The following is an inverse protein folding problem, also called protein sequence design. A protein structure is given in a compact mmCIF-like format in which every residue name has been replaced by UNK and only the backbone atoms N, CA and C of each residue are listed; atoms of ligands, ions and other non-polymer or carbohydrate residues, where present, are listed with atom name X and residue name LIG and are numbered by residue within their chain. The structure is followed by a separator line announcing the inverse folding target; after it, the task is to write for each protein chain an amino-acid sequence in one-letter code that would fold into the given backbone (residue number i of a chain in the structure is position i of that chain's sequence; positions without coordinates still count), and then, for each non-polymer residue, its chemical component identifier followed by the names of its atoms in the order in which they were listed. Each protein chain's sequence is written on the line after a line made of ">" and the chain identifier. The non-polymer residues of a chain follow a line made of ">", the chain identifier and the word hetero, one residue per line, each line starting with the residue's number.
data_IF_025824452220
#
_entry.id   IF_025824452220
#
_cell.length_a   1.000
_cell.length_b   1.000
_cell.length_c   1.000
_cell.angle_alpha   90.00
_cell.angle_beta   90.00
_cell.angle_gamma   90.00
#
_symmetry.space_group_name_H-M   'P 1'
#
loop_
_entity.id
_entity.type
_entity.pdbx_description
1 polymer ?
#
# COMPACT_ATOMS: atom_id res chain seq x y z
N UNK A 1 -19.27 -45.82 11.59
CA UNK A 1 -20.35 -44.80 11.08
C UNK A 1 -20.53 -43.61 11.90
N UNK A 2 -19.94 -42.56 12.00
CA UNK A 2 -20.08 -41.22 12.27
C UNK A 2 -21.35 -40.32 11.25
N UNK A 3 -22.39 -40.81 10.87
CA UNK A 3 -23.17 -39.60 10.21
C UNK A 3 -23.48 -38.62 10.71
N UNK A 4 -22.77 -37.90 11.20
CA UNK A 4 -23.37 -36.50 11.98
C UNK A 4 -23.77 -35.51 10.37
N UNK A 5 -25.18 -35.43 10.80
CA UNK A 5 -25.97 -34.49 9.67
C UNK A 5 -25.28 -33.58 9.74
N UNK A 6 -24.64 -32.89 8.33
CA UNK A 6 -24.16 -31.34 8.01
C UNK A 6 -24.50 -30.48 8.29
N UNK A 7 -25.56 -30.27 8.98
CA UNK A 7 -26.78 -29.17 9.45
C UNK A 7 -26.05 -28.28 7.65
N UNK A 8 -27.10 -27.96 6.72
CA UNK A 8 -26.99 -27.28 5.71
C UNK A 8 -27.32 -25.41 6.12
N UNK A 9 -25.72 -24.77 5.81
CA UNK A 9 -25.50 -23.48 6.55
C UNK A 9 -26.47 -22.54 4.91
N UNK A 10 -27.83 -21.79 5.99
CA UNK A 10 -28.08 -21.11 4.93
C UNK A 10 -27.66 -20.12 4.82
N UNK A 11 -27.70 -19.23 3.81
CA UNK A 11 -27.24 -18.26 2.63
C UNK A 11 -28.25 -16.78 3.18
N UNK A 12 -27.41 -15.65 3.12
CA UNK A 12 -27.97 -14.49 3.63
C UNK A 12 -28.57 -14.24 1.94
N UNK A 13 -28.73 -14.97 1.14
CA UNK A 13 -29.70 -15.04 0.11
C UNK A 13 -31.19 -15.87 0.16
N UNK A 14 -32.14 -15.14 0.50
CA UNK A 14 -33.84 -15.96 0.82
C UNK A 14 -33.46 -17.55 -0.58
N UNK A 15 -33.79 -18.77 0.07
CA UNK A 15 -33.87 -19.64 -0.61
C UNK A 15 -32.21 -20.04 -0.66
N UNK A 16 -31.81 -19.88 -0.78
CA UNK A 16 -30.00 -20.46 -0.94
C UNK A 16 -29.15 -21.25 0.52
N UNK A 17 -29.22 -22.22 0.04
CA UNK A 17 -27.69 -23.01 1.38
C UNK A 17 -26.77 -22.79 1.13
N UNK A 18 -25.68 -23.72 1.78
CA UNK A 18 -24.20 -23.93 0.84
C UNK A 18 -24.09 -24.76 0.38
N UNK A 19 -25.36 -26.34 0.68
CA UNK A 19 -25.23 -27.06 -0.49
C UNK A 19 -25.09 -26.72 -2.11
N UNK A 20 -26.58 -25.37 -2.53
CA UNK A 20 -26.51 -25.07 -3.55
C UNK A 20 -25.30 -24.71 -4.42
N UNK A 21 -24.09 -24.28 -3.72
CA UNK A 21 -23.26 -23.60 -4.32
C UNK A 21 -22.58 -24.50 -5.10
N UNK A 22 -22.74 -25.93 -4.70
CA UNK A 22 -22.34 -27.13 -5.70
C UNK A 22 -23.05 -27.86 -6.73
N UNK A 23 -24.40 -27.41 -6.60
CA UNK A 23 -25.09 -27.49 -7.95
C UNK A 23 -25.61 -26.40 -8.97
N UNK A 24 -25.03 -27.05 -10.26
CA UNK A 24 -24.97 -26.04 -11.16
C UNK A 24 -26.27 -24.97 -11.47
N UNK A 25 -27.52 -25.90 -11.29
CA UNK A 25 -28.84 -25.11 -11.31
C UNK A 25 -28.71 -24.17 -10.37
N UNK A 26 -28.83 -24.36 -9.28
CA UNK A 26 -29.00 -23.09 -8.34
C UNK A 26 -27.81 -22.26 -8.17
N UNK A 27 -26.51 -22.53 -9.09
CA UNK A 27 -25.26 -21.90 -9.40
C UNK A 27 -26.44 -20.47 -10.02
N UNK A 28 -26.90 -21.02 -11.75
CA UNK A 28 -27.51 -20.48 -12.53
C UNK A 28 -28.45 -19.24 -11.85
N UNK A 29 -29.48 -19.99 -10.57
CA UNK A 29 -30.70 -19.34 -9.83
C UNK A 29 -29.75 -17.88 -9.09
N UNK A 30 -28.80 -18.35 -8.44
CA UNK A 30 -27.97 -17.33 -7.76
C UNK A 30 -26.96 -16.20 -8.80
N UNK A 31 -26.62 -16.76 -9.76
CA UNK A 31 -26.60 -15.83 -11.02
C UNK A 31 -27.14 -14.51 -11.65
N UNK A 32 -28.37 -15.07 -11.89
CA UNK A 32 -30.04 -14.35 -11.85
C UNK A 32 -29.61 -13.50 -10.62
N UNK A 33 -29.67 -13.98 -9.20
CA UNK A 33 -29.76 -12.87 -8.44
C UNK A 33 -28.99 -12.26 -7.97
N UNK A 34 -27.10 -12.28 -8.64
CA UNK A 34 -26.50 -11.51 -8.43
C UNK A 34 -26.69 -10.52 -9.73
N UNK A 35 -26.96 -10.42 -10.42
CA UNK A 35 -27.43 -9.59 -11.58
C UNK A 35 -28.73 -8.43 -11.29
N UNK A 36 -29.64 -9.08 -10.72
CA UNK A 36 -30.81 -8.42 -9.91
C UNK A 36 -30.05 -7.32 -8.89
N UNK A 37 -28.76 -8.00 -7.72
CA UNK A 37 -28.26 -6.88 -6.82
C UNK A 37 -27.60 -5.89 -7.43
N UNK A 38 -26.14 -6.53 -8.56
CA UNK A 38 -26.40 -5.29 -9.53
C UNK A 38 -26.65 -4.23 -10.02
N UNK A 39 -27.63 -4.58 -10.67
CA UNK A 39 -28.54 -3.27 -11.51
C UNK A 39 -29.19 -2.55 -10.50
N UNK A 40 -29.31 -3.43 -9.10
CA UNK A 40 -30.35 -2.08 -7.95
C UNK A 40 -28.93 -1.25 -7.23
N UNK A 41 -27.54 -1.58 -7.12
CA UNK A 41 -26.48 -1.02 -6.96
C UNK A 41 -26.08 -0.24 -7.52
N UNK A 42 -26.11 -0.30 -9.26
CA UNK A 42 -25.22 0.10 -10.41
C UNK A 42 -26.18 0.01 -11.48
N UNK A 43 -26.79 1.05 -11.80
CA UNK A 43 -27.94 0.85 -12.99
C UNK A 43 -27.42 1.41 -13.98
N UNK A 44 -27.91 0.03 -15.43
CA UNK A 44 -26.86 -0.56 -16.26
C UNK A 44 -25.74 -1.02 -16.55
N UNK A 45 -25.15 -1.44 -15.37
CA UNK A 45 -24.40 -2.20 -14.72
C UNK A 45 -24.26 -3.35 -15.62
N UNK A 46 -25.43 -4.53 -15.74
CA UNK A 46 -25.53 -5.48 -16.43
C UNK A 46 -25.43 -5.28 -17.56
N UNK A 47 -26.26 -4.34 -18.72
CA UNK A 47 -26.01 -3.97 -19.96
C UNK A 47 -25.09 -3.65 -20.67
N UNK A 48 -24.06 -2.63 -19.75
CA UNK A 48 -22.52 -2.99 -20.11
C UNK A 48 -21.64 -4.02 -19.71
N UNK A 49 -22.11 -4.67 -19.16
CA UNK A 49 -20.98 -5.80 -19.04
C UNK A 49 -21.67 -6.99 -20.30
N UNK A 50 -22.81 -7.18 -20.39
CA UNK A 50 -23.23 -7.69 -21.66
C UNK A 50 -22.12 -7.34 -22.90
N UNK A 51 -21.74 -6.15 -22.93
CA UNK A 51 -21.04 -5.92 -24.28
C UNK A 51 -20.02 -6.27 -24.18
N UNK A 52 -19.11 -6.70 -22.77
CA UNK A 52 -17.78 -7.22 -22.70
C UNK A 52 -17.89 -8.85 -23.36
N UNK A 53 -18.67 -9.46 -23.14
CA UNK A 53 -18.58 -10.80 -24.14
C UNK A 53 -18.76 -10.61 -25.59
N UNK A 54 -19.55 -9.41 -26.04
CA UNK A 54 -19.35 -9.55 -27.53
C UNK A 54 -17.90 -8.47 -28.00
N UNK A 55 -16.88 -8.58 -27.27
CA UNK A 55 -15.89 -7.86 -27.37
C UNK A 55 -15.72 -6.54 -28.12
N UNK A 56 -16.36 -5.31 -27.74
CA UNK A 56 -17.16 -4.42 -28.77
C UNK A 56 -16.47 -3.31 -27.85
N UNK A 57 -15.64 -3.84 -26.55
CA UNK A 57 -15.43 -2.40 -26.01
C UNK A 57 -13.68 -2.48 -26.02
N UNK A 58 -12.91 -1.41 -26.08
CA UNK A 58 -11.36 -1.05 -25.88
C UNK A 58 -10.84 -1.38 -24.35
N UNK A 59 -9.65 -2.44 -24.79
CA UNK A 59 -9.17 -2.32 -23.41
C UNK A 59 -9.05 -1.72 -22.24
N UNK A 60 -9.01 -0.20 -21.95
CA UNK A 60 -9.09 0.41 -20.86
C UNK A 60 -10.65 0.30 -20.32
N UNK A 61 -11.57 0.60 -21.28
CA UNK A 61 -12.89 0.12 -20.72
C UNK A 61 -13.20 -0.97 -20.43
N UNK A 62 -12.80 -2.00 -21.13
CA UNK A 62 -12.97 -3.55 -20.58
C UNK A 62 -12.11 -3.60 -18.92
N UNK A 63 -11.44 -3.28 -18.58
CA UNK A 63 -10.88 -3.41 -17.22
C UNK A 63 -11.66 -2.42 -16.69
N UNK A 64 -11.87 -1.29 -16.82
CA UNK A 64 -12.42 -0.19 -15.97
C UNK A 64 -13.94 -0.99 -15.80
N UNK A 65 -14.84 -1.37 -16.60
CA UNK A 65 -15.99 -2.33 -16.27
C UNK A 65 -15.28 -3.85 -15.77
N UNK A 66 -14.42 -4.51 -15.46
CA UNK A 66 -14.13 -5.39 -14.60
C UNK A 66 -14.22 -5.12 -13.40
N UNK A 67 -13.38 -3.73 -13.10
CA UNK A 67 -12.95 -3.20 -11.46
C UNK A 67 -14.65 -2.95 -10.79
N UNK A 68 -15.33 -1.96 -12.05
CA UNK A 68 -16.36 -1.63 -11.86
C UNK A 68 -17.72 -2.93 -11.27
N UNK A 69 -17.22 -4.01 -12.03
CA UNK A 69 -18.49 -5.42 -11.78
C UNK A 69 -17.38 -6.00 -9.99
N UNK A 70 -16.56 -5.97 -10.15
CA UNK A 70 -15.69 -6.43 -9.22
C UNK A 70 -15.81 -6.30 -7.47
N UNK A 71 -16.40 -4.61 -7.70
CA UNK A 71 -16.44 -4.04 -6.50
C UNK A 71 -18.22 -4.75 -6.14
N UNK A 72 -18.91 -4.43 -7.10
CA UNK A 72 -20.45 -5.33 -6.74
C UNK A 72 -20.67 -6.77 -6.48
N UNK A 73 -19.62 -7.60 -6.85
CA UNK A 73 -19.19 -8.62 -6.79
C UNK A 73 -18.67 -8.87 -5.38
N UNK A 74 -17.87 -8.05 -5.24
CA UNK A 74 -17.30 -8.20 -3.16
C UNK A 74 -18.65 -8.23 -2.54
N UNK A 75 -19.43 -6.90 -2.42
CA UNK A 75 -20.66 -6.64 -1.76
C UNK A 75 -21.37 -7.61 -1.71
N UNK A 76 -22.14 -8.17 -2.86
CA UNK A 76 -22.66 -9.82 -3.42
C UNK A 76 -22.28 -10.49 -2.57
N UNK A 77 -20.83 -11.11 -2.50
CA UNK A 77 -20.39 -12.15 -1.50
C UNK A 77 -20.80 -11.88 0.01
N UNK A 78 -20.62 -10.41 0.37
CA UNK A 78 -20.75 -9.80 1.72
C UNK A 78 -22.07 -9.89 2.56
N UNK A 79 -23.00 -10.25 1.79
CA UNK A 79 -24.23 -10.55 1.57
C UNK A 79 -24.53 -12.21 1.54
N UNK A 80 -24.03 -12.64 0.38
CA UNK A 80 -24.55 -13.97 0.81
C UNK A 80 -24.05 -14.92 1.53
N UNK A 81 -22.70 -14.59 2.28
CA UNK A 81 -22.16 -15.17 3.05
C UNK A 81 -22.82 -14.45 4.51
N UNK A 82 -23.05 -13.90 4.73
CA UNK A 82 -23.22 -12.61 5.78
C UNK A 82 -22.12 -12.13 6.48
N UNK A 83 -21.47 -11.60 6.03
CA UNK A 83 -20.15 -11.31 6.50
C UNK A 83 -19.54 -10.10 6.38
N UNK A 84 -20.55 -9.30 6.56
CA UNK A 84 -20.82 -7.82 6.95
C UNK A 84 -19.98 -6.89 7.87
N UNK A 85 -19.94 -7.56 8.86
CA UNK A 85 -18.87 -6.73 9.67
C UNK A 85 -17.86 -7.35 9.97
N UNK A 86 -17.35 -8.51 9.49
CA UNK A 86 -15.55 -8.73 9.15
C UNK A 86 -15.22 -7.97 7.82
N UNK A 87 -16.11 -7.84 6.83
CA UNK A 87 -15.29 -6.88 5.82
C UNK A 87 -15.32 -5.54 6.05
N UNK A 88 -16.27 -5.04 7.19
CA UNK A 88 -15.88 -4.22 7.06
C UNK A 88 -14.93 -3.17 8.07
N UNK A 89 -14.75 -4.65 9.23
CA UNK A 89 -13.69 -4.33 9.82
C UNK A 89 -12.10 -4.23 9.15
N UNK A 90 -11.93 -5.60 8.06
CA UNK A 90 -11.27 -5.82 7.32
C UNK A 90 -10.82 -4.74 6.49
N UNK A 91 -12.04 -3.52 5.92
CA UNK A 91 -11.97 -2.17 5.34
C UNK A 91 -11.57 -1.04 5.74
N UNK A 92 -12.16 -1.33 7.24
CA UNK A 92 -11.71 0.41 8.22
C UNK A 92 -10.00 -0.17 8.81
N UNK A 93 -9.71 -1.74 8.92
CA UNK A 93 -8.06 -1.80 9.70
C UNK A 93 -7.68 -1.73 8.28
N UNK A 94 -8.09 -1.43 6.65
CA UNK A 94 -6.99 -1.19 5.53
C UNK A 94 -7.06 0.48 5.77
N UNK A 95 -7.75 1.00 5.62
CA UNK A 95 -8.29 2.85 5.54
C UNK A 95 -7.29 3.02 6.70
N UNK A 96 -6.83 2.70 7.92
CA UNK A 96 -6.24 2.81 8.50
C UNK A 96 -5.11 2.94 8.17
N UNK A 97 -4.13 2.40 7.33
CA UNK A 97 -2.71 2.15 6.74
C UNK A 97 -2.76 3.08 5.52
N UNK A 98 -4.13 3.73 5.01
CA UNK A 98 -3.75 4.66 3.90
C UNK A 98 -2.87 6.05 4.36
N UNK A 99 -3.05 6.78 5.46
CA UNK A 99 -1.85 7.83 6.14
C UNK A 99 -0.57 7.27 5.95
N UNK A 100 -0.15 5.86 6.25
CA UNK A 100 1.44 5.89 5.64
C UNK A 100 1.61 6.14 4.21
N UNK A 101 0.48 5.54 3.31
CA UNK A 101 0.69 5.97 1.87
C UNK A 101 0.66 7.40 1.15
N UNK A 102 -0.51 8.13 1.80
CA UNK A 102 -0.34 9.29 1.65
C UNK A 102 0.91 10.10 2.21
N UNK A 103 1.55 9.62 3.71
CA UNK A 103 2.65 10.93 3.80
C UNK A 103 3.69 10.07 3.05
N UNK A 104 4.38 8.89 2.33
CA UNK A 104 4.79 9.02 1.75
C UNK A 104 5.05 9.53 0.20
N UNK A 105 3.26 9.78 0.09
CA UNK A 105 3.37 9.83 -1.19
C UNK A 105 3.40 11.87 -1.09
N UNK A 106 2.97 12.24 -0.55
CA UNK A 106 2.57 13.90 -0.34
C UNK A 106 3.66 14.29 0.57
N UNK A 107 4.20 13.38 1.51
CA UNK A 107 5.90 14.24 2.04
C UNK A 107 6.81 13.54 1.92
N UNK A 108 6.91 12.20 2.03
CA UNK A 108 8.69 11.78 2.03
C UNK A 108 8.72 11.77 0.71
N UNK A 109 8.38 12.06 -0.61
CA UNK A 109 8.63 12.40 -1.92
C UNK A 109 8.95 13.62 -2.49
N UNK A 110 8.52 14.30 -1.76
CA UNK A 110 8.26 15.74 -2.16
C UNK A 110 9.85 16.63 -1.11
N UNK A 111 10.02 16.26 0.36
CA UNK A 111 10.57 16.63 1.15
C UNK A 111 11.90 16.40 1.89
N UNK A 112 11.58 14.77 1.75
CA UNK A 112 12.87 13.82 2.25
C UNK A 112 13.92 13.24 1.70
N UNK A 113 13.21 12.73 0.56
CA UNK A 113 13.95 11.51 -0.25
C UNK A 113 15.08 12.18 -1.30
N UNK A 114 15.14 13.44 -1.90
CA UNK A 114 15.75 14.26 -2.60
C UNK A 114 16.89 14.66 -1.49
N UNK A 115 16.59 14.40 -0.29
CA UNK A 115 18.03 14.73 0.74
C UNK A 115 18.56 13.77 1.97
N UNK A 116 18.35 12.55 1.42
CA UNK A 116 18.49 11.17 1.89
C UNK A 116 20.23 11.03 1.80
N UNK A 117 21.36 11.44 1.10
CA UNK A 117 22.69 11.55 0.91
C UNK A 117 23.07 12.72 1.84
N UNK A 118 22.24 13.06 2.88
CA UNK A 118 23.34 13.98 3.49
C UNK A 118 24.28 13.73 4.96
N UNK A 119 24.78 13.96 5.57
CA UNK A 119 25.77 13.68 6.35
C UNK A 119 24.80 13.86 7.71
N UNK A 120 24.92 12.84 8.53
CA UNK A 120 24.36 12.46 9.81
C UNK A 120 24.80 13.64 11.27
N UNK A 121 24.25 13.89 11.75
CA UNK A 121 24.22 15.01 12.88
C UNK A 121 24.68 14.63 14.30
N UNK A 122 25.49 14.86 15.07
CA UNK A 122 26.07 14.40 16.21
C UNK A 122 24.72 13.98 16.80
N UNK A 123 24.78 13.27 18.12
CA UNK A 123 24.02 12.16 18.58
C UNK A 123 23.51 13.54 19.76
N UNK A 124 23.40 14.52 20.30
CA UNK A 124 22.94 15.40 20.87
C UNK A 124 22.27 16.02 20.33
N UNK A 125 22.67 16.58 18.78
CA UNK A 125 21.45 17.34 18.02
C UNK A 125 20.63 16.64 17.50
N UNK A 126 20.57 15.05 17.42
CA UNK A 126 19.56 14.31 17.07
C UNK A 126 18.86 13.97 18.32
N UNK A 127 18.94 13.77 19.67
CA UNK A 127 18.61 13.81 20.75
C UNK A 127 17.51 15.24 21.03
N UNK A 128 17.79 15.89 20.59
CA UNK A 128 16.89 17.12 20.69
C UNK A 128 16.08 17.09 19.49
N UNK A 129 16.19 16.92 18.41
CA UNK A 129 15.05 16.88 17.35
C UNK A 129 14.06 15.57 17.41
N UNK A 130 14.49 14.77 17.69
CA UNK A 130 14.41 13.15 17.97
C UNK A 130 12.84 13.90 19.47
N UNK A 131 13.32 14.33 20.61
CA UNK A 131 12.79 15.47 21.33
C UNK A 131 11.41 16.38 21.09
N UNK A 132 11.46 16.91 20.11
CA UNK A 132 11.21 17.77 19.37
C UNK A 132 9.96 17.04 18.57
N UNK A 133 10.31 16.08 18.01
CA UNK A 133 9.08 15.55 16.98
C UNK A 133 8.10 14.23 17.66
N UNK A 134 9.08 13.98 18.73
CA UNK A 134 7.86 12.98 19.65
C UNK A 134 7.24 14.10 20.39
N UNK A 135 7.33 15.04 20.79
CA UNK A 135 6.55 16.53 21.33
C UNK A 135 5.16 16.43 20.42
N UNK A 136 5.40 16.72 18.76
CA UNK A 136 4.92 16.82 17.96
C UNK A 136 3.77 15.48 17.56
N UNK A 137 4.29 14.59 17.26
CA UNK A 137 3.16 13.17 17.15
C UNK A 137 2.76 12.86 18.42
N UNK A 138 2.89 12.94 19.69
CA UNK A 138 2.54 13.00 20.90
C UNK A 138 1.13 13.66 21.05
N UNK A 139 1.23 14.93 20.27
CA UNK A 139 -0.08 15.55 19.83
C UNK A 139 -1.05 15.24 19.04
N UNK A 140 -0.77 14.26 18.54
CA UNK A 140 -1.69 14.19 17.17
C UNK A 140 -2.60 12.59 17.71
N UNK A 141 -3.42 12.63 17.08
CA UNK A 141 -4.69 11.49 17.17
C UNK A 141 -3.46 10.17 17.97
N UNK A 142 -4.16 9.44 18.82
CA UNK A 142 -3.95 8.41 19.33
C UNK A 142 -3.66 7.03 18.20
N UNK A 143 -2.86 6.20 17.93
CA UNK A 143 -2.89 5.52 17.07
C UNK A 143 -1.80 4.02 17.61
N UNK A 144 -2.28 3.00 18.06
CA UNK A 144 -0.98 1.97 18.38
C UNK A 144 0.33 1.82 17.50
N UNK A 145 -0.10 1.72 16.40
CA UNK A 145 1.29 1.94 14.98
C UNK A 145 1.47 3.06 15.11
N UNK A 146 2.68 3.48 15.77
CA UNK A 146 3.47 4.50 15.76
C UNK A 146 3.99 4.84 14.27
N UNK A 147 4.48 4.09 12.93
CA UNK A 147 4.46 5.12 11.81
C UNK A 147 2.97 5.92 11.68
N UNK A 148 1.34 5.14 11.63
CA UNK A 148 0.54 5.38 11.57
C UNK A 148 0.37 6.91 12.13
N UNK A 149 0.52 6.87 13.31
CA UNK A 149 0.50 8.71 14.12
C UNK A 149 1.57 8.77 13.79
N UNK A 150 2.88 8.89 12.99
CA UNK A 150 3.65 9.96 12.63
C UNK A 150 2.96 10.36 11.28
N UNK A 151 2.51 9.66 10.31
CA UNK A 151 2.01 9.90 9.25
C UNK A 151 1.04 10.62 9.54
N UNK A 152 -0.03 10.44 10.18
CA UNK A 152 -1.34 11.31 10.64
C UNK A 152 -0.44 13.10 11.25
N UNK A 153 -0.13 12.86 12.22
CA UNK A 153 0.65 13.76 12.54
C UNK A 153 1.22 14.95 10.99
N UNK A 154 2.03 14.45 10.29
CA UNK A 154 2.93 15.01 9.50
C UNK A 154 1.41 15.07 7.97
N UNK A 155 0.63 14.62 7.79
CA UNK A 155 -0.35 15.24 6.69
C UNK A 155 -1.84 16.19 7.45
N UNK A 156 -1.57 16.24 8.78
CA UNK A 156 -2.70 17.26 9.30
C UNK A 156 -1.61 18.23 9.54
N UNK A 157 -0.60 19.32 9.47
CA UNK A 157 0.02 19.78 9.66
C UNK A 157 0.24 20.25 7.92
N UNK A 158 0.83 19.38 7.05
CA UNK A 158 0.67 19.57 5.43
C UNK A 158 -0.82 19.89 5.01
N UNK A 159 -2.33 19.06 5.47
CA UNK A 159 -2.99 19.77 5.31
C UNK A 159 -3.27 21.48 5.75
N UNK A 160 -3.01 21.72 6.81
CA UNK A 160 -2.79 23.32 7.49
C UNK A 160 -2.10 24.00 6.63
N UNK A 161 -1.08 23.53 6.09
CA UNK A 161 -0.02 24.42 5.73
C UNK A 161 -0.71 24.85 4.06
N UNK A 162 -1.58 23.96 3.45
CA UNK A 162 -2.00 23.89 2.23
C UNK A 162 -3.23 25.22 2.73
N UNK A 163 -4.03 25.06 3.62
CA UNK A 163 -4.80 25.65 4.41
C UNK A 163 -4.12 26.97 4.22
N UNK A 164 -3.51 27.33 4.78
CA UNK A 164 -3.11 28.85 5.41
C UNK A 164 -2.42 29.33 4.18
N UNK A 165 -1.81 28.56 2.73
CA UNK A 165 -1.43 29.54 1.72
C UNK A 165 -2.64 29.48 0.82
N UNK A 166 -3.50 28.86 0.46
CA UNK A 166 -4.58 28.58 -0.23
C UNK A 166 -5.44 29.90 0.19
N UNK A 167 -6.00 29.96 1.25
CA UNK A 167 -7.28 30.93 1.74
C UNK A 167 -8.23 30.32 2.29
N UNK A 168 -8.41 28.91 1.68
CA UNK A 168 -9.16 27.97 2.37
C UNK A 168 -8.50 26.63 1.89
N UNK A 169 -8.79 26.20 3.31
CA UNK A 169 -10.25 24.76 3.71
C UNK A 169 -10.09 24.55 5.09
N UNK A 170 -11.00 22.89 5.30
CA UNK A 170 -12.01 22.72 6.60
C UNK A 170 -11.12 23.23 7.74
N UNK A 171 -11.84 23.94 8.92
CA UNK A 171 -11.73 24.81 10.27
C UNK A 171 -10.54 23.56 10.76
N UNK A 172 -11.32 21.90 10.78
CA UNK A 172 -10.45 21.20 11.19
C UNK A 172 -9.31 20.74 10.98
N UNK A 173 -8.73 20.87 9.99
CA UNK A 173 -7.05 20.86 9.78
C UNK A 173 -6.55 22.14 10.41
N UNK A 174 -7.13 23.11 10.51
CA UNK A 174 -6.38 24.49 11.51
C UNK A 174 -6.42 23.85 12.84
N UNK A 175 -7.53 23.50 13.61
CA UNK A 175 -7.38 22.97 15.17
C UNK A 175 -6.48 22.26 15.29
N UNK A 176 -6.46 20.92 14.24
CA UNK A 176 -5.78 19.84 14.51
C UNK A 176 -4.18 20.14 14.61
N UNK A 177 -3.98 21.11 13.65
CA UNK A 177 -2.33 22.11 14.21
C UNK A 177 -2.07 23.20 14.72
N UNK A 178 -3.48 23.57 15.45
CA UNK A 178 -2.95 24.12 16.83
C UNK A 178 -2.54 23.94 17.50
N UNK A 179 -3.52 22.46 17.68
CA UNK A 179 -3.03 21.52 18.57
C UNK A 179 -1.55 20.93 18.66
N UNK A 180 -0.78 20.08 17.85
CA UNK A 180 0.11 19.20 17.29
C UNK A 180 1.08 20.82 17.46
N UNK A 181 1.17 21.64 17.09
CA UNK A 181 2.01 23.09 17.48
C UNK A 181 1.91 24.16 18.71
N UNK A 182 1.04 23.61 19.67
CA UNK A 182 0.57 24.36 20.84
C UNK A 182 2.08 24.62 21.55
N UNK A 183 2.66 23.56 21.38
CA UNK A 183 4.13 24.09 22.87
C UNK A 183 5.56 24.43 21.65
N UNK A 184 4.72 24.79 20.65
CA UNK A 184 5.99 26.23 19.95
C UNK A 184 6.00 27.32 19.80
N UNK A 185 7.13 28.09 20.22
CA UNK A 185 7.37 29.10 20.14
C UNK A 185 7.34 30.29 19.11
N UNK A 186 6.98 29.44 17.42
CA UNK A 186 6.90 30.66 16.74
C UNK A 186 5.55 31.60 17.08
N UNK A 187 5.30 32.77 16.86
CA UNK A 187 4.06 33.99 16.72
C UNK A 187 3.00 33.49 15.96
N UNK A 188 3.38 32.75 14.86
CA UNK A 188 1.98 33.03 13.88
C UNK A 188 1.93 31.01 13.57
N UNK A 189 0.52 30.64 13.41
CA UNK A 189 0.50 29.70 13.57
C UNK A 189 1.19 28.79 11.80
N UNK A 190 1.24 30.07 11.15
CA UNK A 190 1.31 29.26 9.72
C UNK A 190 3.39 29.10 9.90
N UNK A 191 4.29 29.86 10.71
CA UNK A 191 5.09 29.66 10.94
C UNK A 191 5.60 28.85 11.53
N UNK A 192 4.58 28.29 12.89
CA UNK A 192 4.62 27.16 13.29
C UNK A 192 4.58 25.80 12.97
N UNK A 193 3.73 25.39 12.10
CA UNK A 193 3.19 24.32 11.26
C UNK A 193 4.53 24.37 10.12
N UNK A 194 5.00 25.41 9.13
CA UNK A 194 6.23 25.23 8.41
C UNK A 194 7.29 24.79 9.53
N UNK A 195 7.90 25.25 10.51
CA UNK A 195 8.68 24.91 11.05
C UNK A 195 8.61 23.60 11.86
N UNK A 196 7.40 23.02 11.98
CA UNK A 196 7.34 21.56 12.05
C UNK A 196 7.57 20.67 11.20
N UNK A 197 7.17 20.77 10.12
CA UNK A 197 7.26 20.29 9.14
C UNK A 197 8.51 20.16 8.59
N UNK A 198 9.39 20.92 8.58
CA UNK A 198 10.60 21.10 8.22
C UNK A 198 11.81 20.01 9.39
N UNK A 199 11.22 20.10 11.02
CA UNK A 199 11.76 19.57 11.86
C UNK A 199 11.17 17.64 11.57
N UNK A 200 10.02 17.42 11.14
CA UNK A 200 9.86 16.10 10.86
C UNK A 200 10.46 15.97 9.76
N UNK A 201 10.43 16.80 8.85
CA UNK A 201 11.30 15.82 7.46
C UNK A 201 13.03 15.48 7.72
N UNK A 202 13.78 16.78 8.68
CA UNK A 202 14.83 16.46 8.93
C UNK A 202 14.84 15.37 10.04
N UNK A 203 14.16 15.06 10.89
CA UNK A 203 14.09 13.54 11.93
C UNK A 203 14.27 12.73 10.62
N UNK A 204 13.09 12.58 9.22
CA UNK A 204 13.46 11.63 8.50
C UNK A 204 14.51 11.86 7.69
N UNK A 205 15.65 12.71 7.41
CA UNK A 205 16.90 12.66 6.63
C UNK A 205 17.72 11.71 8.17
N UNK A 206 18.04 12.17 9.04
CA UNK A 206 18.43 12.11 10.20
C UNK A 206 18.50 10.55 10.73
N UNK A 207 17.31 10.10 10.42
CA UNK A 207 17.07 8.34 11.02
C UNK A 207 17.69 7.38 9.76
N UNK A 208 17.39 8.54 8.46
CA UNK A 208 18.46 7.28 7.60
C UNK A 208 20.39 7.33 7.55
N UNK A 209 20.31 8.76 7.85
CA UNK A 209 21.75 9.38 7.31
C UNK A 209 22.56 8.37 8.55
N UNK A 210 22.06 7.86 9.58
CA UNK A 210 23.17 6.87 10.15
C UNK A 210 22.70 5.21 10.83
N UNK A 211 22.98 4.54 10.05
CA UNK A 211 22.55 3.03 10.68
C UNK A 211 22.54 2.71 11.80
N UNK A 212 22.34 3.40 12.94
CA UNK A 212 22.71 3.43 14.79
C UNK A 212 21.38 3.51 15.05
N UNK A 213 20.42 4.74 14.22
CA UNK A 213 19.56 5.08 13.95
C UNK A 213 17.97 4.29 13.49
N UNK A 214 18.53 3.54 12.36
CA UNK A 214 17.52 2.68 11.87
C UNK A 214 16.48 2.05 12.67
N UNK A 215 16.71 1.40 13.73
CA UNK A 215 15.41 0.87 14.96
C UNK A 215 14.35 1.76 15.28
N UNK A 216 14.35 2.95 14.88
CA UNK A 216 13.32 3.99 15.27
C UNK A 216 12.55 4.12 14.30
N UNK A 217 12.18 3.55 13.10
CA UNK A 217 11.83 3.23 11.89
C UNK A 217 11.72 1.93 11.54
N UNK A 218 12.23 0.75 12.29
CA UNK A 218 12.21 -0.40 11.82
C UNK A 218 10.57 -0.99 11.79
N UNK A 219 10.21 -1.38 10.54
CA UNK A 219 9.00 -2.16 9.96
C UNK A 219 8.10 -0.67 9.20
N UNK A 220 8.75 0.34 9.68
CA UNK A 220 8.14 1.40 8.41
C UNK A 220 8.02 0.93 6.55
N UNK A 221 7.20 1.28 5.93
CA UNK A 221 7.18 0.46 5.27
C UNK A 221 6.80 1.86 4.05
N UNK A 222 7.02 2.82 4.60
CA UNK A 222 7.00 4.34 3.98
C UNK A 222 8.20 4.42 3.44
N UNK A 223 9.07 4.02 4.00
CA UNK A 223 11.01 4.48 3.77
C UNK A 223 11.38 2.87 2.94
N UNK A 224 10.48 2.34 2.66
CA UNK A 224 10.86 1.44 1.50
C UNK A 224 10.69 1.79 0.34
N UNK A 225 12.00 1.68 -0.39
CA UNK A 225 11.76 1.79 -1.74
C UNK A 225 12.39 0.65 -3.07
N UNK A 226 11.76 0.82 -3.78
CA UNK A 226 12.22 0.10 -4.68
C UNK A 226 14.34 0.38 -5.49
N UNK A 227 15.14 -0.48 -5.59
CA UNK A 227 16.13 -0.17 -5.65
C UNK A 227 15.90 -0.35 -7.42
N UNK A 228 17.27 0.72 -7.61
CA UNK A 228 17.60 0.61 -9.20
C UNK A 228 18.02 -0.63 -9.51
N UNK A 229 17.27 -1.32 -10.45
CA UNK A 229 18.15 -2.30 -11.24
C UNK A 229 19.55 -2.58 -11.42
N UNK A 230 21.07 -2.81 -11.16
CA UNK A 230 21.98 -3.15 -11.45
C UNK A 230 22.03 -4.40 -11.81
N UNK A 231 22.43 -4.42 -13.58
CA UNK A 231 22.57 -5.48 -13.82
C UNK A 231 24.02 -6.26 -13.68
N UNK A 232 24.97 -5.68 -13.44
CA UNK A 232 26.26 -6.09 -12.99
C UNK A 232 26.33 -6.74 -11.28
N UNK A 233 24.73 -5.98 -10.69
CA UNK A 233 24.63 -6.86 -9.52
C UNK A 233 23.49 -7.08 -9.02
N UNK A 234 23.19 -7.76 -9.61
CA UNK A 234 21.60 -8.40 -9.48
C UNK A 234 21.42 -8.98 -8.37
N UNK A 235 22.77 -9.96 -7.28
CA UNK A 235 22.71 -11.00 -6.29
C UNK A 235 23.73 -10.08 -5.55
N UNK A 236 23.81 -9.47 -4.26
CA UNK A 236 24.65 -9.39 -3.34
C UNK A 236 25.33 -10.36 -3.18
N UNK A 237 26.71 -10.53 -3.05
CA UNK A 237 27.32 -11.40 -3.56
C UNK A 237 28.28 -11.08 -2.51
N UNK A 238 29.09 -11.96 -0.94
CA UNK A 238 30.46 -11.57 -0.70
C UNK A 238 31.85 -12.45 -0.65
N UNK A 239 33.28 -12.13 -0.76
CA UNK A 239 34.10 -13.09 -1.30
C UNK A 239 34.73 -13.19 -0.53
N UNK A 240 34.67 -14.30 0.61
CA UNK A 240 35.14 -14.75 2.03
C UNK A 240 36.64 -14.91 1.70
N UNK A 241 37.27 -15.22 0.69
CA UNK A 241 38.53 -15.78 0.27
C UNK A 241 39.40 -14.58 -0.43
N UNK A 242 40.45 -13.91 0.07
CA UNK A 242 41.24 -13.10 -0.52
C UNK A 242 42.15 -13.76 -1.64
N UNK A 243 42.49 -14.97 -1.19
CA UNK A 243 43.51 -15.94 -2.39
C UNK A 243 42.61 -16.23 -3.72
N UNK A 244 41.72 -16.68 -3.35
CA UNK A 244 40.43 -16.83 -4.19
C UNK A 244 39.41 -16.29 -4.94
N UNK A 245 39.14 -14.95 -5.36
CA UNK A 245 38.12 -14.34 -5.75
C UNK A 245 37.02 -15.11 -6.24
N UNK A 246 37.39 -16.13 -6.80
CA UNK A 246 36.35 -16.89 -7.62
C UNK A 246 34.94 -17.47 -6.52
N UNK A 247 35.62 -17.58 -5.73
CA UNK A 247 34.81 -18.18 -4.17
C UNK A 247 33.78 -16.96 -3.68
N UNK A 248 32.42 -17.39 -4.35
CA UNK A 248 31.56 -16.06 -3.86
C UNK A 248 30.23 -17.03 -3.14
N UNK A 249 29.87 -16.21 -2.29
CA UNK A 249 28.91 -16.33 -0.94
C UNK A 249 27.81 -15.70 -1.01
N UNK A 250 26.45 -15.77 -0.79
CA UNK A 250 25.24 -14.68 -0.48
C UNK A 250 26.04 -14.42 1.05
N UNK A 251 24.99 -13.26 1.71
CA UNK A 251 25.78 -12.85 2.83
C UNK A 251 25.04 -13.91 4.01
N UNK A 252 25.74 -13.67 4.95
CA UNK A 252 25.64 -14.56 6.33
C UNK A 252 24.10 -14.43 6.94
N UNK A 253 23.72 -12.90 7.01
CA UNK A 253 22.23 -12.94 7.09
C UNK A 253 21.25 -13.19 6.57
N UNK A 254 21.30 -13.31 5.14
CA UNK A 254 20.31 -13.73 4.03
C UNK A 254 20.45 -15.74 4.45
N UNK A 255 21.43 -16.44 4.89
CA UNK A 255 21.54 -17.39 4.97
C UNK A 255 20.17 -18.23 6.05
N UNK A 256 19.60 -18.99 5.21
CA UNK A 256 18.64 -19.75 6.03
C UNK A 256 18.83 -21.64 5.88
N UNK A 257 18.93 -21.83 7.31
CA UNK A 257 19.31 -23.18 6.99
C UNK A 257 17.39 -24.21 6.73
N UNK A 258 17.78 -24.80 5.61
CA UNK A 258 16.68 -25.28 5.01
C UNK A 258 16.47 -27.00 5.88
N UNK A 259 15.62 -27.08 6.56
CA UNK A 259 15.20 -28.10 7.20
C UNK A 259 13.92 -28.56 6.89
N UNK A 260 14.23 -29.93 6.09
CA UNK A 260 12.93 -30.27 5.07
C UNK A 260 12.31 -29.48 3.74
N UNK A 261 11.13 -29.58 3.19
CA UNK A 261 10.25 -29.23 2.04
C UNK A 261 9.03 -28.39 2.24
N UNK A 262 8.84 -27.79 3.91
CA UNK A 262 8.34 -27.01 4.15
C UNK A 262 8.50 -25.59 3.26
N UNK A 263 7.31 -24.71 3.22
CA UNK A 263 7.86 -23.37 3.28
C UNK A 263 8.07 -23.09 4.14
N UNK A 264 9.61 -22.46 3.94
CA UNK A 264 10.14 -21.38 4.78
C UNK A 264 9.89 -19.62 5.19
N UNK A 265 9.01 -19.43 3.81
CA UNK A 265 9.10 -17.95 3.88
C UNK A 265 8.06 -17.14 4.87
N UNK A 266 8.42 -16.55 5.69
CA UNK A 266 7.05 -15.82 7.08
C UNK A 266 6.21 -15.45 6.50
N UNK A 267 6.22 -15.34 4.97
CA UNK A 267 5.38 -13.96 4.09
C UNK A 267 5.41 -12.37 5.04
N UNK A 268 5.47 -11.59 3.89
CA UNK A 268 4.78 -10.51 4.23
C UNK A 268 3.56 -10.37 5.28
N UNK A 269 4.06 -9.63 6.40
CA UNK A 269 2.61 -9.24 7.34
C UNK A 269 1.09 -7.89 6.09
N UNK A 270 0.38 -7.48 7.04
CA UNK A 270 -0.69 -7.19 6.16
C UNK A 270 -0.02 -5.47 5.60
N UNK A 271 0.99 -4.89 6.75
CA UNK A 271 1.16 -3.32 6.05
C UNK A 271 2.33 -3.59 4.77
N UNK A 272 3.21 -4.95 4.81
CA UNK A 272 4.13 -4.96 3.97
C UNK A 272 3.57 -5.59 2.39
N UNK A 273 2.01 -6.40 2.82
CA UNK A 273 1.39 -6.91 1.62
C UNK A 273 0.65 -5.16 1.02
N UNK A 274 0.14 -4.38 1.60
CA UNK A 274 -0.82 -3.05 1.35
C UNK A 274 0.41 -2.22 0.79
N UNK A 275 1.82 -2.16 0.84
CA UNK A 275 2.58 -1.15 0.31
C UNK A 275 3.01 -2.40 -0.20
N UNK A 276 3.05 -3.32 -0.77
CA UNK A 276 2.79 -3.83 -2.77
C UNK A 276 2.07 -3.41 -3.33
N UNK A 277 0.40 -3.72 -3.02
CA UNK A 277 -0.16 -3.00 -3.58
C UNK A 277 -0.18 -1.51 -4.28
N UNK A 278 -0.19 -0.65 -2.84
CA UNK A 278 0.20 0.25 -3.09
C UNK A 278 1.60 1.40 -4.16
N UNK A 279 2.65 0.20 -4.47
CA UNK A 279 3.56 0.14 -5.44
C UNK A 279 2.98 0.40 -6.88
N UNK A 280 1.60 -0.26 -6.80
CA UNK A 280 1.40 -0.59 -8.46
C UNK A 280 1.48 0.49 -9.35
N UNK A 281 1.51 0.60 -10.17
CA UNK A 281 1.37 1.79 -11.46
C UNK A 281 -0.14 2.15 -11.73
N UNK A 282 -0.98 1.40 -11.59
CA UNK A 282 -2.04 0.79 -12.38
C UNK A 282 -2.24 1.51 -13.76
N UNK A 283 -1.49 0.41 -14.25
CA UNK A 283 -1.14 0.67 -15.91
C UNK A 283 -2.03 0.62 -17.32
N UNK A 284 -3.02 0.00 -16.56
CA UNK A 284 -3.74 -0.52 -17.95
C UNK A 284 -4.95 0.37 -18.19
N UNK A 285 -4.91 1.93 -17.78
CA UNK A 285 -5.74 3.32 -18.44
C UNK A 285 -4.60 3.58 -19.54
N UNK A 286 -3.37 3.32 -19.37
CA UNK A 286 -2.43 3.69 -20.36
C UNK A 286 -2.14 2.48 -21.05
N UNK A 287 -2.56 1.40 -21.50
CA UNK A 287 -2.14 0.27 -22.53
C UNK A 287 -0.90 -0.55 -21.84
N UNK A 288 -0.16 0.20 -20.79
CA UNK A 288 0.80 -0.88 -20.44
C UNK A 288 1.22 -1.47 -19.17
N UNK A 289 0.24 -2.54 -19.09
CA UNK A 289 0.04 -3.89 -18.58
C UNK A 289 1.28 -4.81 -18.90
N UNK A 290 2.74 -4.14 -18.62
CA UNK A 290 3.87 -5.04 -19.25
C UNK A 290 3.92 -6.45 -17.88
N UNK A 291 3.17 -6.69 -17.48
CA UNK A 291 2.96 -8.13 -16.10
C UNK A 291 2.03 -9.14 -17.26
N UNK A 292 1.27 -8.38 -18.05
CA UNK A 292 0.61 -9.33 -19.09
C UNK A 292 1.08 -9.46 -20.01
N UNK A 293 1.25 -8.61 -20.74
CA UNK A 293 1.95 -8.54 -22.03
C UNK A 293 2.87 -8.35 -22.55
N UNK A 294 3.60 -8.04 -21.51
CA UNK A 294 5.64 -7.28 -21.52
C UNK A 294 5.66 -5.94 -22.10
N UNK A 295 7.02 -5.61 -22.31
CA UNK A 295 7.57 -4.18 -22.65
C UNK A 295 7.05 -4.33 -24.04
N UNK A 296 6.52 -3.54 -24.62
CA UNK A 296 6.57 -3.36 -26.06
C UNK A 296 7.56 -1.91 -26.19
N UNK A 297 7.92 -2.26 -27.65
CA UNK A 297 8.77 -1.11 -28.30
C UNK A 297 7.57 -0.34 -29.20
N UNK A 298 8.27 1.10 -29.50
CA UNK A 298 7.67 1.37 -30.53
C UNK A 298 7.86 1.15 -32.17
N UNK A 299 8.86 0.55 -32.14
CA UNK A 299 8.71 -0.56 -33.41
C UNK A 299 7.97 -1.96 -33.58
N UNK A 300 6.91 -1.94 -32.69
CA UNK A 300 5.86 -2.91 -32.81
C UNK A 300 6.58 -4.29 -32.08
N UNK A 301 8.20 -4.26 -31.77
CA UNK A 301 8.51 -5.61 -30.65
C UNK A 301 8.42 -5.59 -29.26
N UNK A 302 9.09 -6.10 -28.97
CA UNK A 302 9.47 -6.45 -26.95
C UNK A 302 11.12 -5.70 -27.31
N UNK A 303 11.11 -4.58 -26.40
CA UNK A 303 12.44 -4.29 -25.30
C UNK A 303 12.90 -5.44 -25.10
N UNK A 304 14.41 -5.21 -25.23
CA UNK A 304 15.37 -5.98 -24.61
C UNK A 304 15.93 -5.77 -23.78
N UNK A 305 16.43 -6.49 -22.73
CA UNK A 305 17.23 -6.78 -21.23
C UNK A 305 18.49 -6.49 -21.72
N UNK A 306 19.92 -6.42 -20.94
CA UNK A 306 21.32 -5.89 -21.43
C UNK A 306 21.91 -7.21 -21.87
N UNK A 307 21.13 -8.18 -21.84
CA UNK A 307 21.63 -9.93 -22.47
C UNK A 307 20.63 -9.92 -23.97
N UNK A 308 20.13 -8.77 -24.41
CA UNK A 308 19.53 -9.17 -25.87
C UNK A 308 18.66 -9.89 -25.71
N UNK A 309 17.67 -10.43 -24.04
CA UNK A 309 16.73 -11.11 -24.23
C UNK A 309 15.45 -10.13 -24.54
N UNK A 310 14.15 -10.39 -24.83
CA UNK A 310 13.01 -9.59 -25.22
C UNK A 310 12.27 -10.02 -23.85
N UNK A 311 11.82 -8.60 -23.46
CA UNK A 311 10.72 -8.82 -22.34
C UNK A 311 9.71 -8.86 -22.74
N UNK A 312 8.74 -10.39 -23.11
CA UNK A 312 7.84 -10.46 -23.02
C UNK A 312 6.87 -10.55 -22.48
N UNK A 313 7.07 -10.29 -21.11
CA UNK A 313 6.19 -10.59 -19.55
C UNK A 313 6.48 -11.56 -19.07
#
# INVERSE_FOLDING_TARGET
>A
MNDAVREDVSLGIAGFSFSDLYEPRRLRDLHAKFWEFAEARSSGLAQRFSQFGAGTLAKPAQSELLIDVAIVVGEFLERLFEIHAEANRLRDETRTLDAIFQFKRDFLRARVFKSLDESAIDEAQFEMLDADVRQLVAASSPHDDPEVRFAIAALALLAAEKTLTAGEPPAASIERAQAICAHRPEPELASRVRKALELLAEWCVQVQAAPSRHWLVQGWVSFTRPHKLDYEQLIELDHPRSDLPEATTGPEKHRRLRDGFRLTDPRMNRKEVLREVDYCIICHPREKDSCSHGFKDTAGGHQRNPLGIPLTG
#
